data_IF_018182752873
#
_entry.id   IF_018182752873
#
_cell.length_a   1.000
_cell.length_b   1.000
_cell.length_c   1.000
_cell.angle_alpha   90.00
_cell.angle_beta   90.00
_cell.angle_gamma   90.00
#
_symmetry.space_group_name_H-M   'P 1'
#
loop_
_entity.id
_entity.type
_entity.pdbx_description
1 polymer ?
#
# COMPACT_ATOMS: atom_id res chain seq x y z
N UNK A 1 37.57 32.51 -1.27
CA UNK A 1 37.87 33.16 0.30
C UNK A 1 36.58 34.65 -0.07
N UNK A 2 35.68 34.48 0.79
CA UNK A 2 35.04 34.82 0.72
C UNK A 2 33.87 33.59 -0.50
N UNK A 3 32.26 32.89 -0.39
CA UNK A 3 31.76 33.94 0.54
C UNK A 3 30.87 32.02 0.82
N UNK A 4 30.78 32.09 2.07
CA UNK A 4 29.65 31.18 2.45
C UNK A 4 28.44 31.52 2.47
N UNK A 5 27.40 30.91 1.73
CA UNK A 5 26.08 31.06 1.81
C UNK A 5 25.44 29.92 2.63
N UNK A 6 24.81 30.93 3.90
CA UNK A 6 24.21 30.10 4.98
C UNK A 6 23.16 29.29 4.49
N UNK A 7 22.44 28.22 4.29
CA UNK A 7 21.19 27.48 3.75
C UNK A 7 20.55 27.28 5.31
N UNK A 8 19.67 27.83 5.86
CA UNK A 8 18.76 27.90 7.14
C UNK A 8 17.40 27.46 6.65
N UNK A 9 16.80 26.74 7.42
CA UNK A 9 15.29 26.42 7.54
C UNK A 9 14.74 26.56 6.12
N UNK A 10 14.36 24.90 5.96
CA UNK A 10 13.25 24.95 5.22
C UNK A 10 12.42 23.80 6.23
N UNK A 11 10.83 24.45 6.63
CA UNK A 11 10.52 24.14 7.65
C UNK A 11 9.34 23.40 6.95
N UNK A 12 8.64 22.00 7.57
CA UNK A 12 7.97 20.96 7.57
C UNK A 12 6.77 21.84 7.67
N UNK A 13 5.80 21.49 5.97
CA UNK A 13 4.71 21.97 6.38
C UNK A 13 3.61 20.84 6.73
N UNK A 14 3.56 21.08 8.05
CA UNK A 14 2.09 19.71 8.68
C UNK A 14 0.66 20.27 7.84
N UNK A 15 0.12 19.40 6.94
CA UNK A 15 -0.88 20.05 6.53
C UNK A 15 -2.33 18.89 7.03
N UNK A 16 -2.67 19.34 8.21
CA UNK A 16 -3.31 17.46 8.59
C UNK A 16 -5.11 18.12 7.92
N UNK A 17 -5.31 16.87 7.39
CA UNK A 17 -6.11 16.60 6.48
C UNK A 17 -7.32 16.33 7.51
N UNK A 18 -8.52 17.52 7.92
CA UNK A 18 -9.25 16.48 8.70
C UNK A 18 -10.29 15.60 8.21
N UNK A 19 -11.04 14.32 8.49
CA UNK A 19 -11.88 13.46 8.08
C UNK A 19 -13.05 13.37 8.72
N UNK A 20 -14.28 14.01 8.88
CA UNK A 20 -15.45 14.23 8.98
C UNK A 20 -16.63 15.24 8.40
N UNK A 21 -17.45 14.92 7.67
CA UNK A 21 -18.42 13.47 7.53
C UNK A 21 -19.20 13.58 6.53
N UNK A 22 -20.10 12.50 7.02
CA UNK A 22 -21.67 12.05 5.55
C UNK A 22 -22.11 12.57 4.68
N UNK A 23 -22.34 12.16 3.91
CA UNK A 23 -23.88 12.20 3.26
C UNK A 23 -24.67 11.13 2.06
N UNK A 24 -25.40 10.52 2.11
CA UNK A 24 -26.58 9.39 1.26
C UNK A 24 -26.14 9.09 0.11
N UNK A 25 -26.68 7.96 -0.22
CA UNK A 25 -26.33 7.46 -1.30
C UNK A 25 -27.95 6.78 -1.03
N UNK A 26 -28.68 7.67 -1.86
CA UNK A 26 -30.33 6.63 -2.29
C UNK A 26 -30.64 6.93 -3.98
N UNK A 27 -31.62 6.16 -4.73
CA UNK A 27 -31.35 4.96 -5.02
C UNK A 27 -32.58 4.45 -5.60
N UNK A 28 -32.70 3.59 -7.09
CA UNK A 28 -33.61 2.82 -7.75
C UNK A 28 -32.80 2.22 -8.80
N UNK A 29 -33.48 1.07 -8.22
CA UNK A 29 -33.65 -0.45 -9.22
C UNK A 29 -34.98 -1.01 -9.31
N UNK A 30 -35.89 -1.13 -9.95
CA UNK A 30 -36.62 -2.27 -10.46
C UNK A 30 -36.74 -3.22 -11.26
N UNK A 31 -36.29 -4.61 -10.65
CA UNK A 31 -37.02 -5.54 -10.35
C UNK A 31 -37.77 -6.72 -11.52
N UNK A 32 -37.41 -7.79 -11.57
CA UNK A 32 -38.47 -8.79 -11.45
C UNK A 32 -37.69 -10.35 -11.02
N UNK A 33 -38.74 -11.05 -10.50
CA UNK A 33 -37.91 -12.41 -10.09
C UNK A 33 -38.83 -13.11 -10.16
N UNK A 34 -39.15 -14.84 -9.42
CA UNK A 34 -37.93 -15.48 -9.39
C UNK A 34 -38.46 -17.40 -10.12
N UNK A 35 -37.40 -18.04 -10.00
CA UNK A 35 -37.71 -19.71 -9.61
C UNK A 35 -36.47 -20.03 -9.53
N UNK A 36 -36.11 -20.63 -8.22
CA UNK A 36 -36.49 -22.22 -7.63
C UNK A 36 -35.67 -23.22 -8.05
N UNK A 37 -35.46 -24.19 -7.41
CA UNK A 37 -35.24 -24.58 -5.70
C UNK A 37 -34.12 -25.68 -5.48
N UNK A 38 -33.86 -25.52 -4.56
CA UNK A 38 -33.94 -25.97 -2.83
C UNK A 38 -32.49 -26.00 -2.26
N UNK A 39 -32.29 -25.99 -0.94
CA UNK A 39 -31.43 -25.57 -0.09
C UNK A 39 -31.01 -27.11 1.24
N UNK A 40 -30.82 -27.50 2.33
CA UNK A 40 -30.75 -26.29 3.13
C UNK A 40 -29.20 -26.23 4.50
N UNK A 41 -28.53 -24.83 4.45
CA UNK A 41 -27.87 -24.36 6.56
C UNK A 41 -27.40 -25.40 7.27
N UNK A 42 -26.58 -25.14 7.84
CA UNK A 42 -26.39 -24.49 9.61
C UNK A 42 -25.51 -23.39 10.16
N UNK A 43 -26.54 -23.23 11.59
CA UNK A 43 -26.22 -21.75 12.16
C UNK A 43 -25.36 -22.27 13.31
N UNK A 44 -25.24 -21.04 14.22
CA UNK A 44 -25.31 -21.11 16.07
C UNK A 44 -23.32 -21.38 16.28
N UNK A 45 -23.13 -20.59 16.84
CA UNK A 45 -23.26 -19.60 17.87
C UNK A 45 -22.37 -18.95 18.37
N UNK A 46 -22.74 -17.69 19.14
CA UNK A 46 -22.04 -16.56 20.77
C UNK A 46 -22.02 -17.22 22.06
N UNK A 47 -21.22 -17.18 22.91
CA UNK A 47 -21.09 -17.10 24.03
C UNK A 47 -20.19 -15.80 24.67
N UNK A 48 -20.80 -15.45 25.67
CA UNK A 48 -19.57 -14.57 27.03
C UNK A 48 -19.70 -14.43 28.27
N UNK A 49 -18.44 -14.48 29.10
CA UNK A 49 -18.19 -13.79 30.25
C UNK A 49 -17.68 -14.86 31.25
N UNK A 50 -16.98 -14.29 32.36
CA UNK A 50 -15.82 -14.99 33.14
C UNK A 50 -14.21 -14.92 32.82
N UNK A 51 -13.47 -13.94 33.32
CA UNK A 51 -13.69 -13.67 35.03
C UNK A 51 -13.40 -15.03 35.64
N UNK A 52 -11.59 -14.31 35.74
CA UNK A 52 -11.42 -15.24 36.81
C UNK A 52 -9.70 -13.86 37.83
N UNK A 53 -9.99 -13.68 38.82
CA UNK A 53 -9.08 -12.85 39.20
C UNK A 53 -8.04 -13.36 39.93
N UNK A 54 -6.83 -13.58 39.43
CA UNK A 54 -5.52 -14.03 40.28
C UNK A 54 -4.63 -13.37 39.89
N UNK A 55 -3.81 -13.19 41.34
CA UNK A 55 -2.79 -11.96 41.85
C UNK A 55 -1.77 -11.92 42.66
N UNK A 56 -0.01 -12.08 41.96
CA UNK A 56 1.27 -12.75 42.58
C UNK A 56 2.09 -12.30 41.56
N UNK A 57 3.16 -11.07 42.01
CA UNK A 57 3.96 -10.83 42.89
C UNK A 57 4.26 -9.52 42.81
N UNK A 58 5.03 -8.89 43.36
CA UNK A 58 5.81 -7.56 43.49
C UNK A 58 7.03 -7.97 42.79
N UNK A 59 7.41 -6.08 42.13
CA UNK A 59 8.86 -5.79 42.21
C UNK A 59 10.16 -6.50 40.80
N UNK A 60 10.29 -5.54 40.37
CA UNK A 60 11.54 -5.39 39.19
C UNK A 60 11.37 -4.22 38.82
N UNK A 61 11.59 -2.91 39.45
CA UNK A 61 12.46 -2.07 39.06
C UNK A 61 13.80 -2.19 39.17
N UNK A 62 14.59 -1.91 37.87
CA UNK A 62 16.08 -1.64 37.23
C UNK A 62 16.17 -2.50 35.92
N UNK A 63 16.32 -2.35 34.74
CA UNK A 63 17.01 -2.15 33.76
C UNK A 63 16.83 -1.23 32.73
N UNK A 64 18.05 -0.37 32.53
CA UNK A 64 18.17 1.30 32.10
C UNK A 64 18.57 0.82 30.68
N UNK A 65 18.25 0.29 29.83
CA UNK A 65 18.09 -0.09 28.35
C UNK A 65 17.89 1.48 27.31
N UNK A 66 18.41 2.32 27.04
CA UNK A 66 18.71 3.13 26.18
C UNK A 66 18.93 2.76 25.01
N UNK A 67 18.39 1.91 24.33
CA UNK A 67 19.57 1.18 23.03
C UNK A 67 18.46 1.13 22.14
N UNK A 68 17.23 2.05 21.97
CA UNK A 68 16.88 2.68 20.42
C UNK A 68 17.88 3.17 19.40
N UNK A 69 19.40 2.78 19.54
CA UNK A 69 20.19 3.55 18.49
C UNK A 69 20.13 1.89 17.41
N UNK A 70 19.80 2.62 16.17
CA UNK A 70 20.18 2.03 14.84
C UNK A 70 19.78 0.18 14.55
N UNK A 71 18.42 0.77 14.66
CA UNK A 71 17.28 -0.86 14.38
C UNK A 71 17.60 -0.23 12.57
N UNK A 72 18.10 -0.52 11.58
CA UNK A 72 18.24 -0.43 10.47
C UNK A 72 16.82 -0.96 9.70
N UNK A 73 15.62 -0.70 9.17
CA UNK A 73 14.62 -1.25 8.70
C UNK A 73 15.15 -2.44 7.56
N UNK A 74 14.75 -3.60 7.59
CA UNK A 74 15.40 -4.73 6.82
C UNK A 74 15.35 -4.61 5.12
N UNK A 75 15.75 -3.76 4.34
CA UNK A 75 15.39 -3.30 3.35
C UNK A 75 14.27 -4.79 2.38
N UNK A 76 13.36 -4.22 1.76
CA UNK A 76 12.61 -5.06 1.36
C UNK A 76 13.44 -6.09 0.14
N UNK A 77 13.08 -7.63 0.07
CA UNK A 77 14.24 -8.08 -1.13
C UNK A 77 13.47 -8.17 -2.73
N UNK A 78 12.28 -7.62 -2.22
CA UNK A 78 11.20 -7.58 -3.52
C UNK A 78 11.57 -6.31 -4.20
N UNK A 79 11.58 -5.49 -3.45
CA UNK A 79 11.95 -3.71 -4.26
C UNK A 79 13.22 -3.42 -4.92
N UNK A 80 14.32 -4.17 -4.24
CA UNK A 80 16.19 -4.24 -5.02
C UNK A 80 15.56 -5.63 -6.09
N UNK A 81 14.35 -6.20 -6.37
CA UNK A 81 14.30 -6.38 -6.96
C UNK A 81 13.66 -6.04 -8.48
N UNK A 82 12.41 -5.82 -8.20
CA UNK A 82 11.95 -4.73 -9.14
C UNK A 82 12.40 -3.41 -9.70
N UNK A 83 13.44 -3.03 -8.69
CA UNK A 83 14.20 -1.89 -8.97
C UNK A 83 15.15 -2.31 -9.97
N UNK A 84 16.04 -3.55 -10.09
CA UNK A 84 16.55 -4.10 -10.83
C UNK A 84 16.05 -4.80 -12.26
N UNK A 85 14.65 -4.87 -11.90
CA UNK A 85 14.13 -5.25 -13.27
C UNK A 85 13.33 -4.42 -14.03
N UNK A 86 13.08 -3.11 -13.82
CA UNK A 86 12.74 -1.56 -14.08
C UNK A 86 14.22 -1.03 -15.35
N UNK A 87 14.94 -1.33 -15.03
CA UNK A 87 16.36 -1.62 -16.02
C UNK A 87 16.73 -2.31 -16.90
N UNK A 88 15.69 -3.46 -16.92
CA UNK A 88 15.30 -4.35 -18.45
C UNK A 88 15.34 -3.94 -19.66
N UNK A 89 15.72 -3.77 -20.32
CA UNK A 89 14.95 -3.53 -21.71
C UNK A 89 13.56 -3.29 -21.96
N UNK A 90 12.85 -4.46 -21.74
CA UNK A 90 11.57 -4.58 -22.23
C UNK A 90 10.48 -4.07 -21.01
N UNK A 91 11.09 -3.58 -19.72
CA UNK A 91 10.32 -3.24 -18.44
C UNK A 91 10.36 -1.54 -18.92
N UNK A 92 12.09 -1.05 -20.31
CA UNK A 92 11.66 0.26 -20.09
C UNK A 92 11.08 0.53 -21.19
N UNK A 93 10.94 -0.40 -22.28
CA UNK A 93 10.26 0.22 -23.38
C UNK A 93 8.87 0.19 -23.11
N UNK A 94 8.41 -0.35 -21.92
CA UNK A 94 7.01 -0.68 -21.84
C UNK A 94 6.61 1.01 -20.44
N UNK A 95 7.93 1.37 -19.91
CA UNK A 95 7.90 2.79 -19.12
C UNK A 95 8.08 3.54 -19.77
N UNK A 96 8.38 4.11 -21.11
CA UNK A 96 8.59 4.75 -21.72
C UNK A 96 7.03 4.97 -23.02
N UNK A 97 6.31 3.77 -22.79
CA UNK A 97 4.72 4.22 -23.77
C UNK A 97 4.06 4.17 -22.80
N UNK A 98 4.36 4.26 -20.99
CA UNK A 98 3.36 4.82 -19.79
C UNK A 98 3.82 6.15 -20.07
N UNK A 99 4.71 6.58 -19.93
CA UNK A 99 5.43 7.90 -20.15
C UNK A 99 4.06 9.02 -21.12
N UNK A 100 4.82 8.14 -22.68
CA UNK A 100 3.67 8.63 -23.85
C UNK A 100 2.24 8.80 -24.15
N UNK A 101 1.56 7.64 -23.12
CA UNK A 101 0.72 8.07 -22.55
C UNK A 101 0.30 8.97 -21.52
N UNK A 102 0.67 9.11 -20.17
CA UNK A 102 0.63 10.38 -19.32
C UNK A 102 0.84 11.66 -20.42
N UNK A 103 1.64 12.07 -20.96
CA UNK A 103 1.84 13.05 -21.84
C UNK A 103 0.43 13.39 -22.48
N UNK A 104 0.09 12.17 -23.36
CA UNK A 104 -1.51 12.65 -24.24
C UNK A 104 -2.38 12.57 -23.55
N UNK A 105 -2.64 11.98 -21.82
CA UNK A 105 -3.90 12.25 -20.70
C UNK A 105 -3.49 13.51 -20.47
N UNK A 106 -2.74 14.26 -19.46
CA UNK A 106 -2.22 14.96 -19.25
C UNK A 106 -2.37 16.41 -20.11
N UNK A 107 -1.95 16.32 -21.28
CA UNK A 107 -1.99 17.30 -22.42
C UNK A 107 -3.49 17.66 -22.81
N UNK A 108 -4.54 16.76 -22.19
CA UNK A 108 -5.77 17.54 -22.83
C UNK A 108 -6.66 17.65 -21.28
N UNK A 109 -7.72 18.82 -21.34
CA UNK A 109 -7.98 19.31 -20.44
C UNK A 109 -10.13 18.45 -20.11
N UNK A 110 -10.20 17.45 -20.61
CA UNK A 110 -11.06 16.41 -20.85
C UNK A 110 -10.53 15.32 -21.65
N UNK A 111 -10.81 14.13 -21.19
CA UNK A 111 -10.32 13.29 -22.12
C UNK A 111 -10.84 11.75 -21.19
N UNK A 112 -11.35 10.69 -21.89
CA UNK A 112 -11.84 9.26 -21.29
C UNK A 112 -11.21 8.30 -21.25
N UNK A 113 -9.73 8.78 -22.02
CA UNK A 113 -8.43 7.64 -21.89
C UNK A 113 -7.93 7.68 -20.29
N UNK A 114 -7.18 6.67 -20.54
CA UNK A 114 -6.59 6.17 -18.92
C UNK A 114 -5.38 5.51 -19.64
N UNK A 115 -3.96 5.18 -18.45
CA UNK A 115 -2.91 4.99 -18.67
C UNK A 115 -2.95 3.57 -18.09
N UNK A 116 -3.72 3.06 -18.14
CA UNK A 116 -4.21 1.54 -16.68
C UNK A 116 -3.50 0.38 -17.87
N UNK A 117 -3.67 0.25 -19.03
CA UNK A 117 -3.33 -0.67 -20.29
C UNK A 117 -1.23 -0.48 -20.09
N UNK A 118 -1.34 0.22 -19.98
CA UNK A 118 0.47 0.70 -20.03
C UNK A 118 1.01 0.44 -19.11
N UNK A 119 0.75 0.75 -17.72
CA UNK A 119 1.14 0.69 -16.27
C UNK A 119 0.98 -0.89 -15.98
N UNK A 120 -0.40 -1.70 -16.38
CA UNK A 120 -0.06 -3.33 -15.94
C UNK A 120 0.90 -4.30 -16.57
N UNK A 121 1.24 -3.62 -18.32
CA UNK A 121 1.84 -4.35 -18.82
C UNK A 121 3.83 -3.98 -18.24
N UNK A 122 3.84 -2.63 -17.77
CA UNK A 122 4.95 -2.75 -16.81
C UNK A 122 4.87 -3.45 -16.00
N UNK A 123 4.07 -2.79 -14.91
CA UNK A 123 4.36 -4.20 -13.32
C UNK A 123 3.95 -5.53 -13.97
N UNK A 124 3.55 -6.17 -15.31
CA UNK A 124 3.28 -7.35 -15.48
C UNK A 124 4.99 -7.96 -15.92
N UNK A 125 6.16 -6.58 -16.44
CA UNK A 125 6.67 -6.95 -16.96
C UNK A 125 7.88 -7.42 -15.50
N UNK A 126 7.71 -6.28 -14.89
CA UNK A 126 8.47 -6.10 -13.51
C UNK A 126 8.49 -7.53 -12.82
N UNK A 127 7.03 -8.07 -12.37
CA UNK A 127 6.68 -8.78 -11.60
C UNK A 127 6.96 -10.75 -12.36
N UNK A 128 7.03 -10.80 -13.38
CA UNK A 128 7.36 -11.83 -14.07
C UNK A 128 8.99 -11.73 -13.93
N UNK A 129 9.65 -10.57 -13.94
CA UNK A 129 11.15 -10.64 -13.88
C UNK A 129 11.41 -10.89 -12.39
N UNK A 130 10.85 -10.50 -11.20
CA UNK A 130 11.03 -10.29 -9.96
C UNK A 130 10.94 -11.67 -9.17
N UNK A 131 9.68 -12.31 -9.73
CA UNK A 131 9.73 -13.36 -9.19
C UNK A 131 10.23 -14.55 -9.37
N UNK A 132 11.26 -14.68 -10.54
CA UNK A 132 12.44 -15.52 -10.99
C UNK A 132 13.12 -15.56 -9.52
N UNK A 133 13.74 -14.94 -8.43
CA UNK A 133 14.71 -14.73 -7.65
C UNK A 133 14.13 -14.44 -6.38
N UNK A 134 13.17 -13.26 -6.06
CA UNK A 134 12.65 -12.66 -4.55
C UNK A 134 12.64 -13.87 -4.12
N UNK A 135 11.75 -15.13 -4.09
CA UNK A 135 11.20 -16.19 -2.91
C UNK A 135 12.37 -16.77 -2.52
N UNK A 136 13.73 -16.44 -3.18
CA UNK A 136 14.70 -17.36 -2.73
C UNK A 136 15.42 -16.62 -1.75
N UNK A 137 15.35 -15.29 -1.16
CA UNK A 137 15.65 -14.16 -0.34
C UNK A 137 14.92 -14.52 0.91
N UNK A 138 13.36 -14.46 0.87
CA UNK A 138 12.24 -14.51 2.01
C UNK A 138 13.13 -15.80 2.77
N UNK A 139 12.38 -15.68 4.17
CA UNK A 139 12.89 -17.32 4.98
C UNK A 139 11.53 -17.61 5.45
#
# INVERSE_FOLDING_TARGET
MGEQAEIESVEVIEDEVPVEDEVSVEAEVEEEEPAAEEEPAAEEGGDEGGDDEDGDDEDDEDDDDEDDEDEEDPEDPYETSRTRCAETKECRDLMTLFEQCEERVNSKSQTEENCTQEILDYFHCQDHCASKGVFSKLK
#
